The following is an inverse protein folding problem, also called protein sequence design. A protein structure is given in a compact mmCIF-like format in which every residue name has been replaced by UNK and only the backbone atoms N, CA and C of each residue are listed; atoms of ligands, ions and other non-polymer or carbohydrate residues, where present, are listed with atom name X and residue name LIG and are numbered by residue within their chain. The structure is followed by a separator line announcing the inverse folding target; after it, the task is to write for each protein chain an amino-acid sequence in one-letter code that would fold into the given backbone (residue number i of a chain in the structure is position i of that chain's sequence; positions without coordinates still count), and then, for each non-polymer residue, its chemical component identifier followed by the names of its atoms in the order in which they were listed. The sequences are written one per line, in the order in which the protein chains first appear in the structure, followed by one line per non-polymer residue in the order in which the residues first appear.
data_IF_437997109318
#
_entry.id   IF_437997109318
#
_cell.length_a   1.000
_cell.length_b   1.000
_cell.length_c   1.000
_cell.angle_alpha   90.00
_cell.angle_beta   90.00
_cell.angle_gamma   90.00
#
_symmetry.space_group_name_H-M   'P 1'
#
loop_
_entity.id
_entity.type
_entity.pdbx_description
1 polymer ?
#
# COMPACT_ATOMS: atom_id res chain seq x y z
N UNK A 1 -10.73 -15.26 -10.33
CA UNK A 1 -10.08 -14.51 -11.59
C UNK A 1 -10.79 -13.23 -11.69
N UNK A 2 -12.19 -12.69 -11.02
CA UNK A 2 -12.52 -11.67 -10.76
C UNK A 2 -11.40 -10.70 -9.62
N UNK A 3 -11.45 -11.43 -8.40
CA UNK A 3 -10.39 -10.85 -7.13
C UNK A 3 -9.02 -9.69 -7.87
N UNK A 4 -8.64 -10.97 -8.98
CA UNK A 4 -7.22 -10.52 -9.37
C UNK A 4 -7.06 -9.78 -10.57
N UNK A 5 -8.09 -9.25 -11.10
CA UNK A 5 -8.46 -8.53 -12.20
C UNK A 5 -8.98 -7.02 -11.43
N UNK A 6 -9.25 -7.00 -10.28
CA UNK A 6 -9.77 -5.83 -9.59
C UNK A 6 -8.58 -5.71 -8.48
N UNK A 7 -7.71 -6.28 -8.05
CA UNK A 7 -6.60 -5.62 -7.42
C UNK A 7 -5.54 -5.39 -8.61
N UNK A 8 -5.21 -6.10 -9.71
CA UNK A 8 -4.32 -5.55 -10.69
C UNK A 8 -5.04 -4.56 -11.03
N UNK A 9 -6.25 -3.92 -11.37
CA UNK A 9 -6.62 -2.43 -11.75
C UNK A 9 -6.86 -1.73 -10.93
N UNK A 10 -7.22 -1.36 -9.46
CA UNK A 10 -6.76 -1.03 -8.32
C UNK A 10 -5.26 -0.43 -8.33
N UNK A 11 -4.37 -1.81 -8.35
CA UNK A 11 -2.90 -1.41 -8.53
C UNK A 11 -2.47 0.08 -9.86
N UNK A 12 -3.16 0.03 -10.58
CA UNK A 12 -3.03 0.97 -11.67
C UNK A 12 -3.01 2.34 -11.21
N UNK A 13 -4.60 2.39 -10.85
CA UNK A 13 -4.93 3.67 -10.12
C UNK A 13 -4.31 4.29 -8.94
N UNK A 14 -3.58 3.12 -7.85
CA UNK A 14 -2.64 3.76 -6.98
C UNK A 14 -1.11 4.20 -7.53
N UNK A 15 -0.76 3.52 -8.93
CA UNK A 15 0.71 4.09 -9.17
C UNK A 15 0.30 5.67 -9.74
N UNK A 16 -0.95 5.91 -10.36
CA UNK A 16 -0.78 7.47 -10.04
C UNK A 16 -0.86 8.26 -8.82
N UNK A 17 -0.55 7.92 -7.66
CA UNK A 17 -0.70 8.59 -6.26
C UNK A 17 0.89 9.20 -6.04
N UNK A 18 1.82 8.53 -5.98
CA UNK A 18 3.07 8.78 -5.61
C UNK A 18 3.30 10.03 -6.64
N UNK A 19 3.15 10.14 -8.39
CA UNK A 19 3.46 11.49 -9.10
C UNK A 19 2.76 12.76 -8.81
N UNK A 20 1.33 12.14 -8.52
CA UNK A 20 0.54 13.34 -8.27
C UNK A 20 0.72 13.65 -6.80
N UNK A 21 0.96 13.21 -5.83
CA UNK A 21 0.97 13.84 -4.55
C UNK A 21 2.76 13.82 -4.77
N UNK A 22 3.52 14.21 -5.14
CA UNK A 22 4.69 14.83 -5.82
C UNK A 22 4.67 16.38 -6.05
N UNK A 23 3.83 16.18 -7.22
CA UNK A 23 3.40 17.58 -7.93
C UNK A 23 2.82 18.62 -7.09
N UNK A 24 1.69 18.13 -6.11
CA UNK A 24 1.08 18.65 -5.26
C UNK A 24 2.00 19.25 -4.15
N UNK A 25 3.36 18.21 -3.61
CA UNK A 25 4.49 18.49 -2.41
C UNK A 25 5.01 19.64 -2.73
N UNK A 26 5.42 20.31 -3.75
CA UNK A 26 6.15 21.15 -4.13
C UNK A 26 5.71 22.68 -4.16
N UNK A 27 4.29 22.35 -4.11
CA UNK A 27 3.58 23.29 -4.01
C UNK A 27 3.32 23.71 -2.12
N UNK A 28 2.27 22.64 -1.38
CA UNK A 28 2.18 22.68 -0.05
C UNK A 28 3.24 22.10 1.01
N UNK A 29 4.01 21.21 0.71
CA UNK A 29 4.93 20.46 1.47
C UNK A 29 4.96 19.06 1.53
N UNK A 30 5.65 18.10 1.79
CA UNK A 30 5.72 17.04 1.41
C UNK A 30 4.48 15.77 3.14
N UNK A 31 4.54 16.49 4.01
CA UNK A 31 3.69 16.11 5.13
C UNK A 31 2.33 16.62 4.52
N UNK A 32 2.13 17.81 4.61
CA UNK A 32 1.24 18.55 3.95
C UNK A 32 0.32 17.92 2.87
N UNK A 33 1.01 17.43 1.78
CA UNK A 33 0.54 16.90 0.71
C UNK A 33 -0.09 15.05 0.94
N UNK A 34 0.87 14.54 2.14
CA UNK A 34 0.25 13.43 2.36
C UNK A 34 -1.02 13.62 3.34
N UNK A 35 -1.08 14.48 4.43
CA UNK A 35 -2.60 15.10 4.74
C UNK A 35 -3.70 15.36 3.63
N UNK A 36 -3.37 16.66 2.91
CA UNK A 36 -4.12 16.40 1.88
C UNK A 36 -4.64 15.39 1.17
N UNK A 37 -3.89 14.19 0.80
CA UNK A 37 -4.63 13.03 0.28
C UNK A 37 -5.39 12.13 1.18
N UNK A 38 -4.79 12.20 2.54
CA UNK A 38 -5.88 11.08 3.53
C UNK A 38 -6.94 11.57 3.84
N UNK A 39 -7.42 13.22 3.82
CA UNK A 39 -7.92 13.89 4.37
C UNK A 39 -9.44 13.61 2.94
N UNK A 40 -8.88 14.24 1.78
CA UNK A 40 -9.54 13.49 0.55
C UNK A 40 -9.94 12.62 0.04
N UNK A 41 -9.21 11.80 0.49
CA UNK A 41 -9.66 9.83 0.35
C UNK A 41 -10.94 9.59 1.46
N UNK A 42 -10.40 10.13 2.87
CA UNK A 42 -11.39 9.82 4.43
C UNK A 42 -13.25 10.59 4.07
N UNK A 43 -12.99 12.09 3.01
CA UNK A 43 -14.42 12.38 2.42
C UNK A 43 -14.90 11.36 1.77
N UNK A 44 -14.23 11.09 0.63
CA UNK A 44 -14.38 10.12 -0.55
C UNK A 44 -15.26 8.63 -0.03
N UNK A 45 -14.65 8.09 1.08
CA UNK A 45 -15.21 7.40 1.76
C UNK A 45 -16.12 7.50 2.61
N UNK A 46 -16.12 8.60 2.88
CA UNK A 46 -17.30 8.96 4.03
C UNK A 46 -18.73 9.00 3.18
N UNK A 47 -18.62 9.18 2.14
CA UNK A 47 -19.82 9.60 1.08
C UNK A 47 -20.89 7.65 1.52
N UNK A 48 -20.11 6.65 0.97
CA UNK A 48 -20.31 5.57 0.47
C UNK A 48 -20.80 5.31 2.15
N UNK A 49 -19.79 5.08 3.07
CA UNK A 49 -20.07 4.80 4.59
C UNK A 49 -21.97 5.69 4.67
N UNK A 50 -22.02 6.49 4.95
CA UNK A 50 -23.16 7.41 4.98
C UNK A 50 -24.79 7.15 4.02
N UNK A 51 -24.06 6.71 3.23
CA UNK A 51 -25.31 6.54 2.09
C UNK A 51 -25.77 4.72 2.13
N UNK A 52 -24.56 3.98 2.26
CA UNK A 52 -24.58 2.31 2.04
C UNK A 52 -24.10 1.57 3.44
N UNK A 53 -24.07 2.25 4.65
CA UNK A 53 -22.83 1.99 5.92
C UNK A 53 -23.65 1.30 6.35
N UNK A 54 -23.54 -0.08 6.54
CA UNK A 54 -24.20 -0.93 7.43
C UNK A 54 -23.63 -0.78 9.20
N UNK A 55 -22.10 -0.72 9.15
CA UNK A 55 -21.74 -0.65 10.59
C UNK A 55 -21.92 0.54 11.33
N UNK A 56 -20.54 0.32 12.32
CA UNK A 56 -20.72 1.45 13.31
C UNK A 56 -19.30 2.20 13.57
N UNK A 57 -18.96 3.29 13.09
CA UNK A 57 -17.60 3.83 13.24
C UNK A 57 -17.30 3.57 14.27
N UNK A 58 -17.76 3.97 15.37
CA UNK A 58 -17.92 4.51 16.43
C UNK A 58 -17.20 3.20 17.58
N UNK A 59 -17.59 2.16 17.27
CA UNK A 59 -16.88 0.60 17.37
C UNK A 59 -15.59 0.67 17.49
N UNK A 60 -14.88 1.48 17.06
CA UNK A 60 -13.47 1.80 16.82
C UNK A 60 -12.67 1.69 17.95
N UNK A 61 -13.77 2.10 18.74
CA UNK A 61 -13.14 2.18 20.18
C UNK A 61 -13.12 1.13 21.20
N UNK A 62 -13.99 -0.05 20.69
CA UNK A 62 -13.88 -1.05 21.34
C UNK A 62 -12.99 -2.73 20.98
N UNK A 63 -12.00 -1.86 19.56
CA UNK A 63 -11.14 -2.93 18.63
C UNK A 63 -9.57 -2.48 19.89
N UNK A 64 -8.87 -3.50 19.59
CA UNK A 64 -7.57 -3.31 19.87
C UNK A 64 -6.88 -2.22 19.45
N UNK A 65 -5.88 -1.49 19.89
CA UNK A 65 -5.30 -0.40 19.12
C UNK A 65 -4.51 -0.70 18.33
N UNK A 66 -3.80 -2.00 18.03
CA UNK A 66 -2.72 -2.46 17.03
C UNK A 66 -3.79 -2.82 15.52
N UNK A 67 -5.31 -2.28 15.81
CA UNK A 67 -6.39 -2.35 14.19
C UNK A 67 -6.18 -0.79 14.26
N UNK A 68 -5.63 0.00 14.44
CA UNK A 68 -5.77 1.16 13.57
C UNK A 68 -4.20 1.32 13.28
N UNK A 69 -3.63 0.61 13.12
CA UNK A 69 -2.24 1.00 12.53
C UNK A 69 -2.24 1.09 11.05
N UNK A 70 -3.09 0.46 10.83
CA UNK A 70 -3.63 0.94 9.37
C UNK A 70 -3.20 2.02 8.45
N UNK A 71 -3.83 3.03 9.68
CA UNK A 71 -4.05 4.67 9.07
C UNK A 71 -2.58 5.08 8.96
N UNK A 72 -1.36 4.75 10.48
CA UNK A 72 -0.30 5.14 10.00
C UNK A 72 0.33 4.58 9.25
N UNK A 73 0.66 3.51 8.96
CA UNK A 73 1.07 2.62 7.80
C UNK A 73 0.88 2.83 6.13
N UNK A 74 -0.32 3.30 6.37
CA UNK A 74 -0.99 3.80 5.19
C UNK A 74 -0.25 5.37 5.04
N UNK A 75 -0.11 6.04 6.06
CA UNK A 75 0.82 7.75 5.95
C UNK A 75 2.21 7.36 5.62
N UNK A 76 3.32 6.35 6.15
CA UNK A 76 4.27 6.00 5.71
C UNK A 76 4.39 6.10 4.87
N UNK A 77 3.66 5.15 4.10
CA UNK A 77 3.81 4.81 2.35
C UNK A 77 3.34 5.58 2.04
N UNK A 78 2.37 6.86 1.65
CA UNK A 78 2.23 8.39 0.88
C UNK A 78 3.64 8.92 1.12
N UNK A 79 3.81 9.22 2.38
CA UNK A 79 5.09 10.06 2.58
C UNK A 79 6.11 9.59 2.04
N UNK A 80 6.52 8.41 2.00
CA UNK A 80 7.73 7.44 1.64
C UNK A 80 7.77 7.40 0.21
N UNK A 81 6.87 7.65 -0.73
CA UNK A 81 6.79 6.98 -1.82
C UNK A 81 6.40 8.41 -2.51
N UNK A 82 5.88 9.40 -2.25
CA UNK A 82 6.36 11.02 -2.46
C UNK A 82 7.11 11.72 -2.25
N UNK A 83 8.06 11.31 -1.28
CA UNK A 83 9.80 11.05 -1.49
C UNK A 83 10.73 10.63 -2.30
N UNK A 84 10.57 9.40 -2.41
CA UNK A 84 11.16 8.47 -3.32
C UNK A 84 10.91 8.60 -5.03
N UNK A 85 9.47 8.89 -5.08
CA UNK A 85 9.24 9.39 -7.11
C UNK A 85 9.72 9.97 -7.55
N UNK A 86 10.18 11.14 -7.03
CA UNK A 86 10.63 12.27 -8.09
C UNK A 86 12.21 11.92 -7.74
N UNK A 87 12.86 11.43 -7.06
CA UNK A 87 14.39 10.85 -6.91
C UNK A 87 14.96 9.58 -8.05
N UNK A 88 13.92 8.67 -7.62
CA UNK A 88 14.34 6.99 -8.11
C UNK A 88 13.50 6.56 -9.52
N UNK A 89 12.02 7.47 -9.64
CA UNK A 89 11.48 7.15 -10.66
C UNK A 89 10.31 6.45 -10.06
N UNK A 90 9.01 7.11 -10.77
CA UNK A 90 7.82 6.11 -10.34
C UNK A 90 7.74 4.43 -10.54
N UNK A 91 8.49 4.07 -11.70
CA UNK A 91 8.51 2.79 -11.51
C UNK A 91 9.43 2.14 -10.56
N UNK A 92 10.71 2.55 -10.50
CA UNK A 92 11.48 2.06 -9.50
C UNK A 92 11.01 2.23 -8.11
N UNK A 93 10.33 3.31 -7.47
CA UNK A 93 9.77 3.53 -6.52
C UNK A 93 8.30 2.26 -6.40
N UNK A 94 7.64 1.94 -7.38
CA UNK A 94 6.59 1.52 -7.03
C UNK A 94 7.18 -0.27 -6.60
N UNK A 95 8.10 -0.80 -7.70
CA UNK A 95 8.67 -2.04 -7.95
C UNK A 95 9.63 -2.75 -6.64
N UNK A 96 10.19 -1.36 -6.18
CA UNK A 96 11.10 -1.69 -4.68
C UNK A 96 9.93 -1.84 -3.32
N UNK A 97 8.62 -1.40 -3.86
CA UNK A 97 7.68 -1.12 -2.70
C UNK A 97 7.08 -2.34 -2.91
N UNK A 98 6.52 -3.21 -4.37
CA UNK A 98 6.31 -4.08 -4.32
C UNK A 98 6.89 -5.28 -3.97
N UNK A 99 8.36 -5.38 -3.87
CA UNK A 99 9.23 -6.19 -3.19
C UNK A 99 9.13 -6.15 -1.40
N UNK A 100 8.72 -5.04 -0.93
CA UNK A 100 9.07 -5.05 0.68
C UNK A 100 7.27 -5.79 0.87
N UNK A 101 6.48 -5.19 0.60
CA UNK A 101 5.52 -6.25 0.23
C UNK A 101 5.40 -7.56 0.38
N UNK A 102 5.97 -8.11 -0.54
CA UNK A 102 5.92 -9.50 -0.94
C UNK A 102 7.04 -10.49 -0.10
N UNK A 103 7.97 -9.58 0.65
CA UNK A 103 8.13 -10.68 1.74
C UNK A 103 7.93 -10.31 3.16
N UNK A 104 6.81 -9.43 3.31
CA UNK A 104 6.24 -8.84 4.31
C UNK A 104 4.90 -10.05 4.14
N UNK A 105 4.59 -9.93 2.90
CA UNK A 105 3.37 -10.83 2.87
C UNK A 105 3.69 -12.45 2.94
N UNK A 106 4.59 -12.62 2.51
CA UNK A 106 5.44 -14.45 2.80
C UNK A 106 5.77 -14.70 4.07
N UNK A 107 6.03 -13.91 5.06
CA UNK A 107 6.19 -13.98 6.17
C UNK A 107 4.89 -13.93 7.31
N UNK A 108 4.09 -13.16 7.01
CA UNK A 108 3.01 -13.06 7.49
C UNK A 108 1.80 -14.69 7.19
N UNK A 109 1.56 -14.84 6.35
CA UNK A 109 1.34 -15.97 5.35
C UNK A 109 1.72 -17.40 6.11
N UNK A 110 3.26 -17.13 6.30
CA UNK A 110 4.19 -18.39 7.28
C UNK A 110 3.41 -18.74 8.44
N UNK A 111 3.49 -17.47 9.42
CA UNK A 111 3.07 -17.91 10.56
C UNK A 111 1.54 -17.31 10.70
N UNK A 112 0.61 -17.45 9.78
CA UNK A 112 -0.69 -17.19 10.10
C UNK A 112 -0.82 -15.89 11.05
N UNK A 113 0.12 -15.12 10.88
CA UNK A 113 -1.06 -13.65 11.91
C UNK A 113 -2.44 -12.88 11.27
N UNK A 114 -2.45 -11.86 12.37
CA UNK A 114 -3.86 -11.39 11.93
C UNK A 114 -5.00 -12.18 11.99
N UNK A 115 -4.81 -13.52 12.44
CA UNK A 115 -6.23 -14.76 12.59
C UNK A 115 -5.64 -15.26 10.56
N UNK A 116 -5.40 -15.23 9.82
CA UNK A 116 -5.25 -15.51 8.88
C UNK A 116 -4.78 -17.01 9.07
N UNK A 117 -5.19 -17.61 7.61
CA UNK A 117 -4.61 -19.30 7.44
C UNK A 117 -3.24 -19.31 7.28
N UNK A 118 -2.35 -20.01 8.00
CA UNK A 118 -1.09 -20.28 7.92
C UNK A 118 -0.74 -20.91 6.73
N UNK A 119 0.05 -20.16 5.75
CA UNK A 119 0.81 -21.31 4.59
C UNK A 119 2.11 -21.03 4.54
N UNK A 120 1.90 -22.46 4.28
CA UNK A 120 3.53 -22.47 4.64
C UNK A 120 4.68 -22.02 3.69
N UNK A 121 5.46 -21.60 3.72
CA UNK A 121 6.59 -21.06 2.66
C UNK A 121 6.74 -22.23 1.91
N UNK A 122 6.97 -22.55 1.13
CA UNK A 122 7.86 -23.42 -0.27
C UNK A 122 8.69 -23.29 -1.27
N UNK A 123 8.94 -24.17 -1.85
CA UNK A 123 10.24 -23.62 -2.55
C UNK A 123 10.15 -22.70 -3.81
N UNK A 124 8.78 -22.79 -4.02
CA UNK A 124 7.71 -22.55 -5.22
C UNK A 124 7.70 -20.85 -5.52
N UNK A 125 7.28 -20.58 -4.14
CA UNK A 125 7.13 -19.24 -3.16
C UNK A 125 8.42 -18.49 -3.23
N UNK A 126 9.57 -18.96 -3.11
CA UNK A 126 11.13 -18.69 -2.92
C UNK A 126 11.34 -18.32 -3.96
N UNK A 127 11.43 -19.44 -5.01
CA UNK A 127 11.54 -18.81 -6.75
C UNK A 127 11.04 -17.63 -7.25
N UNK A 128 9.83 -17.64 -6.83
CA UNK A 128 8.54 -16.78 -7.40
C UNK A 128 9.26 -15.38 -7.13
N UNK A 129 9.32 -15.49 -5.30
CA UNK A 129 10.11 -13.87 -5.29
C UNK A 129 11.69 -13.80 -5.35
N UNK A 130 12.70 -14.64 -5.81
CA UNK A 130 13.71 -14.46 -6.31
C UNK A 130 13.90 -14.48 -7.55
N UNK A 131 12.90 -14.27 -8.44
CA UNK A 131 12.86 -14.19 -9.53
C UNK A 131 12.34 -12.48 -9.88
N UNK A 132 11.53 -12.20 -9.14
CA UNK A 132 10.58 -10.79 -8.59
C UNK A 132 12.17 -10.08 -8.40
N UNK A 133 12.75 -10.15 -7.41
CA UNK A 133 14.09 -9.43 -7.30
C UNK A 133 15.20 -9.58 -8.32
N UNK A 134 15.10 -10.53 -8.94
CA UNK A 134 16.07 -10.42 -10.70
C UNK A 134 15.33 -9.19 -11.31
N UNK A 135 14.07 -9.54 -11.64
CA UNK A 135 13.15 -8.32 -12.20
C UNK A 135 13.26 -6.83 -11.41
N UNK A 136 13.44 -6.78 -10.27
CA UNK A 136 13.69 -5.15 -9.53
C UNK A 136 15.32 -5.18 -10.33
N UNK A 137 16.08 -6.07 -10.18
CA UNK A 137 17.17 -5.79 -9.98
C UNK A 137 17.76 -5.09 -11.75
N UNK A 138 16.91 -5.83 -12.76
CA UNK A 138 17.24 -5.29 -13.85
C UNK A 138 16.40 -4.14 -14.16
N UNK A 139 15.17 -3.54 -13.57
CA UNK A 139 13.99 -2.50 -13.85
C UNK A 139 15.16 -1.38 -13.44
N UNK A 140 15.77 -1.80 -11.87
CA UNK A 140 16.23 -0.07 -11.21
C UNK A 140 17.97 0.05 -11.96
N UNK A 141 18.61 -0.74 -12.93
CA UNK A 141 19.85 -0.92 -13.51
C UNK A 141 19.42 0.16 -14.41
N UNK A 142 20.17 1.43 -14.54
CA UNK A 142 20.35 2.27 -15.33
C UNK A 142 21.65 2.25 -16.28
#
# INVERSE_FOLDING_TARGET
MYYIALVVFAGCIVALQPPINAALSRTVGLLESGLISFAIGAVFLAVPVLLMGRGNVFRVFETPAWQWAGGVLGAFMVVSTTLAAPRIGVLTTLVAMIFGNLVMAAIIDHNGWFGLNAIPFDWRRMLGLVLVLAGIALVVRR
#
